data_IF_537049169140
#
_entry.id   IF_537049169140
#
_cell.length_a   1.000
_cell.length_b   1.000
_cell.length_c   1.000
_cell.angle_alpha   90.00
_cell.angle_beta   90.00
_cell.angle_gamma   90.00
#
_symmetry.space_group_name_H-M   'P 1'
#
loop_
_entity.id
_entity.type
_entity.pdbx_description
1 polymer ?
#
# COMPACT_ATOMS: atom_id res chain seq x y z
N UNK A 1 10.87 5.82 9.16
CA UNK A 1 11.45 7.25 10.55
C UNK A 1 12.62 6.38 11.41
N UNK A 2 13.90 5.72 9.59
CA UNK A 2 14.19 4.58 10.79
C UNK A 2 15.35 5.05 11.06
N UNK A 3 15.67 4.21 12.24
CA UNK A 3 16.94 4.71 13.00
C UNK A 3 16.96 5.92 14.00
N UNK A 4 15.25 6.35 14.45
CA UNK A 4 15.15 7.09 15.81
C UNK A 4 14.46 6.21 16.81
N UNK A 5 15.18 6.19 17.65
CA UNK A 5 14.58 5.56 19.16
C UNK A 5 13.06 6.28 19.54
N UNK A 6 12.50 5.36 19.98
CA UNK A 6 10.87 5.53 20.09
C UNK A 6 10.78 6.69 21.30
N UNK A 7 11.58 6.88 22.00
CA UNK A 7 11.54 8.06 23.17
C UNK A 7 11.71 9.46 22.00
N UNK A 8 12.56 9.56 20.99
CA UNK A 8 12.89 10.22 20.23
C UNK A 8 11.51 10.76 19.02
N UNK A 9 10.72 10.27 19.08
CA UNK A 9 9.55 10.28 17.97
C UNK A 9 9.18 11.59 18.72
N UNK A 10 8.50 12.31 17.57
CA UNK A 10 7.66 12.96 17.84
C UNK A 10 6.39 12.88 18.27
N UNK A 11 5.84 13.10 19.42
CA UNK A 11 4.62 12.64 20.06
C UNK A 11 3.10 12.05 19.32
N UNK A 12 2.99 12.45 17.69
CA UNK A 12 2.42 12.13 17.21
C UNK A 12 2.84 10.92 16.67
N UNK A 13 3.95 10.80 15.70
CA UNK A 13 4.82 9.50 15.44
C UNK A 13 5.15 8.74 16.55
N UNK A 14 5.19 8.55 17.50
CA UNK A 14 4.96 7.77 18.93
C UNK A 14 3.26 7.02 19.23
N UNK A 15 2.71 7.98 18.89
CA UNK A 15 0.98 7.24 19.02
C UNK A 15 0.80 6.74 17.96
N UNK A 16 0.98 7.01 16.47
CA UNK A 16 0.97 6.46 15.37
C UNK A 16 1.76 4.82 15.47
N UNK A 17 3.25 4.56 16.12
CA UNK A 17 3.54 3.09 15.86
C UNK A 17 3.01 2.31 17.06
N UNK A 18 2.08 3.22 18.59
CA UNK A 18 1.69 2.53 19.12
C UNK A 18 0.45 2.10 18.61
N UNK A 19 -0.48 3.09 17.64
CA UNK A 19 -1.34 2.51 17.21
C UNK A 19 -1.45 0.88 16.44
N UNK A 20 -0.01 1.01 15.40
CA UNK A 20 -0.26 -0.30 15.00
C UNK A 20 0.26 -1.50 16.28
N UNK A 21 1.12 -1.20 17.20
CA UNK A 21 0.92 -2.51 18.19
C UNK A 21 2.23 -2.14 18.75
N UNK A 22 3.22 -1.10 18.14
CA UNK A 22 5.02 -0.79 18.54
C UNK A 22 4.41 -0.29 19.73
N UNK A 23 5.55 -1.35 20.54
CA UNK A 23 5.93 -0.40 21.94
C UNK A 23 7.41 0.06 22.25
N UNK A 24 7.68 0.65 23.02
CA UNK A 24 9.50 0.69 22.96
C UNK A 24 10.57 -0.33 22.64
N UNK A 25 10.19 -1.30 22.89
CA UNK A 25 10.52 -2.34 22.92
C UNK A 25 11.06 -3.03 21.91
N UNK A 26 9.53 -3.28 21.40
CA UNK A 26 9.75 -3.77 19.78
C UNK A 26 10.20 -2.96 18.69
N UNK A 27 10.16 -1.40 19.11
CA UNK A 27 10.33 -0.60 17.90
C UNK A 27 12.17 -0.39 17.82
N UNK A 28 12.59 -0.50 18.94
CA UNK A 28 13.93 0.03 19.31
C UNK A 28 14.92 -1.10 19.04
N UNK A 29 14.08 -2.62 19.12
CA UNK A 29 14.97 -3.96 18.70
C UNK A 29 14.47 -3.88 17.12
N UNK A 30 13.64 -3.42 16.29
CA UNK A 30 12.95 -3.87 15.09
C UNK A 30 12.11 -5.08 15.27
N UNK A 31 11.98 -5.60 16.21
CA UNK A 31 10.98 -6.64 16.03
C UNK A 31 9.68 -6.54 15.76
N UNK A 32 8.69 -7.84 15.23
CA UNK A 32 7.80 -7.89 14.82
C UNK A 32 6.69 -7.74 15.48
N UNK A 33 5.47 -6.92 15.04
CA UNK A 33 4.14 -6.73 15.80
C UNK A 33 3.02 -7.50 14.94
N UNK A 34 2.02 -7.58 15.64
CA UNK A 34 0.78 -8.70 15.17
C UNK A 34 0.47 -7.84 13.67
N UNK A 35 1.23 -6.72 13.30
CA UNK A 35 0.19 -6.31 12.65
C UNK A 35 1.10 -6.48 11.06
N UNK A 36 2.51 -7.11 11.19
CA UNK A 36 2.99 -7.29 9.98
C UNK A 36 2.76 -8.35 9.35
N UNK A 37 2.15 -9.07 10.06
CA UNK A 37 1.32 -10.39 9.37
C UNK A 37 -0.01 -9.78 8.65
N UNK A 38 -0.36 -8.83 9.07
CA UNK A 38 -1.65 -8.34 8.58
C UNK A 38 -1.30 -7.46 7.17
N UNK A 39 -2.55 -8.45 5.90
CA UNK A 39 -2.40 -7.00 4.77
C UNK A 39 -2.91 -5.86 4.99
N UNK A 40 -2.25 -4.71 4.27
CA UNK A 40 -2.67 -3.39 4.76
C UNK A 40 -4.54 -2.86 4.48
N UNK A 41 -5.03 -3.87 3.53
CA UNK A 41 -6.35 -4.10 3.62
C UNK A 41 -7.01 -4.38 5.07
N UNK A 42 -5.99 -5.52 5.59
CA UNK A 42 -6.58 -6.65 6.80
C UNK A 42 -6.32 -5.35 8.26
N UNK A 43 -5.67 -4.43 8.02
CA UNK A 43 -5.16 -2.86 8.92
C UNK A 43 -6.74 -2.35 9.13
N UNK A 44 -7.18 -2.11 10.37
CA UNK A 44 -8.12 -0.79 10.57
C UNK A 44 -7.67 0.54 10.15
N UNK A 45 -9.02 0.94 9.95
CA UNK A 45 -8.70 2.57 9.25
C UNK A 45 -7.79 3.42 10.48
N UNK A 46 -7.51 2.68 11.63
CA UNK A 46 -6.81 3.41 12.73
C UNK A 46 -5.43 2.98 12.29
N UNK A 47 -4.61 2.17 12.12
CA UNK A 47 -3.96 1.48 11.43
C UNK A 47 -3.32 2.23 10.44
N UNK A 48 -4.17 2.03 9.46
CA UNK A 48 -4.11 2.67 7.95
C UNK A 48 -3.20 3.67 8.43
N UNK A 49 -3.80 4.89 8.80
CA UNK A 49 -3.18 5.73 8.96
C UNK A 49 -2.34 6.28 9.80
N UNK A 50 -2.23 5.40 10.84
CA UNK A 50 -1.04 5.54 11.49
C UNK A 50 0.45 4.52 10.70
N UNK A 51 0.35 4.28 9.87
CA UNK A 51 1.11 3.55 8.79
C UNK A 51 1.02 4.69 8.12
N UNK A 52 0.48 5.42 7.40
CA UNK A 52 0.23 6.38 6.85
C UNK A 52 1.02 7.63 7.45
N UNK A 53 0.79 7.87 8.45
CA UNK A 53 1.31 8.77 9.56
C UNK A 53 3.17 8.77 9.33
N UNK A 54 3.71 7.35 9.18
CA UNK A 54 5.19 6.54 10.06
C UNK A 54 5.56 6.73 8.45
N UNK A 55 4.98 6.72 7.46
CA UNK A 55 5.46 7.07 5.73
C UNK A 55 5.39 5.61 5.10
N UNK A 56 4.39 4.87 5.26
CA UNK A 56 4.18 3.56 4.79
C UNK A 56 3.20 3.87 4.16
N UNK A 57 2.70 3.87 2.99
CA UNK A 57 1.67 2.84 1.94
C UNK A 57 1.30 1.84 2.08
N UNK A 58 0.28 1.32 1.50
CA UNK A 58 0.29 0.09 1.21
C UNK A 58 1.02 -0.94 0.56
N UNK A 59 1.31 -0.02 -1.07
CA UNK A 59 2.93 -0.95 -1.49
C UNK A 59 3.98 -1.30 -0.81
N UNK A 60 4.48 -0.20 0.20
CA UNK A 60 5.83 0.10 1.39
C UNK A 60 5.72 -1.25 2.07
N UNK A 61 4.23 -1.09 2.66
CA UNK A 61 3.77 -1.78 4.21
C UNK A 61 4.14 -3.31 3.27
N UNK A 62 3.63 -3.83 2.47
CA UNK A 62 3.61 -5.06 1.66
C UNK A 62 5.02 -5.61 1.52
N UNK A 63 6.23 -4.57 0.59
CA UNK A 63 7.46 -5.00 0.55
C UNK A 63 8.39 -5.13 1.74
N UNK A 64 7.78 -4.40 2.94
CA UNK A 64 8.35 -4.08 4.21
C UNK A 64 8.41 -5.68 4.50
N UNK A 65 7.36 -6.04 4.78
CA UNK A 65 7.00 -7.10 5.25
C UNK A 65 6.50 -8.14 4.55
N UNK A 66 7.42 -8.12 3.07
CA UNK A 66 7.68 -9.51 2.51
C UNK A 66 6.36 -10.51 1.94
N UNK A 67 5.00 -9.32 1.81
CA UNK A 67 4.10 -9.76 1.91
C UNK A 67 3.74 -9.25 -0.39
N UNK A 68 3.18 -10.42 -0.94
CA UNK A 68 2.94 -9.94 -2.00
C UNK A 68 2.19 -9.11 -2.21
N UNK A 69 2.17 -7.66 -3.01
CA UNK A 69 1.45 -6.67 -3.38
C UNK A 69 0.76 -6.74 -4.03
N UNK A 70 -0.63 -7.43 -4.20
CA UNK A 70 -1.41 -7.15 -5.46
C UNK A 70 -2.74 -6.74 -4.96
N UNK A 71 -3.36 -6.08 -5.30
CA UNK A 71 -4.63 -5.50 -5.10
C UNK A 71 -5.76 -5.64 -6.22
N UNK A 72 -4.81 -6.00 -6.84
CA UNK A 72 -6.08 -6.54 -8.56
C UNK A 72 -6.98 -7.26 -8.35
N UNK A 73 -7.15 -7.99 -7.45
CA UNK A 73 -7.92 -9.17 -6.70
C UNK A 73 -8.95 -8.31 -5.66
N UNK A 74 -8.48 -7.62 -5.01
CA UNK A 74 -9.24 -6.80 -4.07
C UNK A 74 -10.95 -6.00 -4.72
N UNK A 75 -11.91 -5.58 -3.90
CA UNK A 75 -12.91 -5.37 -4.37
C UNK A 75 -12.88 -3.83 -4.82
N UNK A 76 -12.99 -2.90 -5.31
CA UNK A 76 -12.82 -1.25 -5.35
C UNK A 76 -12.96 -0.50 -3.79
N UNK A 77 -14.26 -1.07 -3.16
CA UNK A 77 -13.96 -0.49 -1.88
C UNK A 77 -13.03 -0.86 -1.06
N UNK A 78 -12.59 -1.85 -0.89
CA UNK A 78 -11.54 -2.31 0.25
C UNK A 78 -10.22 -1.74 -0.65
N UNK A 79 -10.11 -1.35 -1.62
CA UNK A 79 -8.75 -0.40 -2.02
C UNK A 79 -8.61 1.07 -1.37
N UNK A 80 -7.09 1.00 -1.17
CA UNK A 80 -6.67 2.21 -0.58
C UNK A 80 -6.68 3.19 -1.83
N UNK A 81 -6.73 4.87 -0.86
CA UNK A 81 -7.27 6.07 -1.92
C UNK A 81 -5.87 6.28 -3.12
N UNK A 82 -5.04 6.05 -2.85
CA UNK A 82 -3.39 6.19 -3.41
C UNK A 82 -3.85 4.49 -4.91
N UNK A 83 -4.43 3.51 -4.29
CA UNK A 83 -4.42 2.40 -5.24
C UNK A 83 -5.71 3.02 -6.00
N UNK A 84 -6.85 3.42 -5.60
CA UNK A 84 -7.79 4.13 -6.30
C UNK A 84 -7.62 5.04 -7.18
N UNK A 85 -6.78 5.91 -6.80
CA UNK A 85 -6.02 7.03 -7.90
C UNK A 85 -5.34 6.57 -8.40
N UNK A 86 -4.43 5.42 -8.28
CA UNK A 86 -3.81 4.72 -9.96
C UNK A 86 -4.34 3.99 -10.49
N UNK A 87 -5.60 3.06 -10.03
CA UNK A 87 -6.94 2.68 -10.74
C UNK A 87 -7.15 3.73 -11.67
N UNK A 88 -8.00 4.86 -11.54
CA UNK A 88 -8.25 6.11 -11.90
C UNK A 88 -7.26 6.50 -13.24
N UNK A 89 -5.75 6.71 -12.79
CA UNK A 89 -4.67 6.99 -13.96
C UNK A 89 -4.91 6.10 -15.27
N UNK A 90 -4.84 4.64 -14.97
CA UNK A 90 -5.34 3.72 -15.85
C UNK A 90 -6.29 3.69 -16.32
N UNK A 91 -7.19 4.86 -16.00
CA UNK A 91 -8.74 4.78 -16.54
C UNK A 91 -10.07 3.86 -15.81
N UNK A 92 -9.41 2.85 -15.00
CA UNK A 92 -10.59 2.30 -14.17
C UNK A 92 -11.17 2.87 -13.38
N UNK A 93 -13.00 2.63 -13.39
CA UNK A 93 -14.26 3.53 -12.23
C UNK A 93 -13.97 2.21 -11.40
N UNK A 94 -14.73 2.35 -10.10
CA UNK A 94 -15.43 1.75 -9.39
C UNK A 94 -15.85 0.21 -9.98
N UNK A 95 -17.41 0.89 -10.97
CA UNK A 95 -17.66 -0.04 -11.94
C UNK A 95 -16.97 -1.11 -13.05
N UNK A 96 -15.63 -0.55 -13.64
CA UNK A 96 -15.05 -1.02 -14.78
C UNK A 96 -14.37 -2.32 -13.89
N UNK A 97 -13.78 -1.86 -12.69
CA UNK A 97 -12.89 -2.84 -11.21
C UNK A 97 -13.66 -3.60 -11.13
N UNK A 98 -14.63 -3.77 -10.33
CA UNK A 98 -15.74 -4.71 -10.28
C UNK A 98 -16.31 -5.92 -11.08
N UNK A 99 -16.14 -4.91 -12.44
CA UNK A 99 -17.23 -6.31 -13.04
C UNK A 99 -15.86 -6.68 -13.80
N UNK A 100 -14.19 -6.96 -13.76
CA UNK A 100 -13.35 -6.86 -14.92
C UNK A 100 -13.19 -6.53 -16.09
N UNK A 101 -13.76 -5.68 -16.05
CA UNK A 101 -14.17 -4.71 -17.21
C UNK A 101 -12.33 -4.03 -17.91
N UNK A 102 -12.08 -4.28 -19.17
CA UNK A 102 -10.95 -3.45 -19.47
C UNK A 102 -10.96 -2.34 -19.62
N UNK A 103 -10.26 -1.93 -19.13
CA UNK A 103 -9.56 -0.24 -19.94
C UNK A 103 -8.33 0.28 -21.07
N UNK A 104 -8.19 0.90 -21.90
CA UNK A 104 -7.75 0.91 -22.79
C UNK A 104 -6.05 1.14 -22.95
N UNK A 105 -5.52 0.87 -21.24
CA UNK A 105 -4.26 0.89 -20.73
C UNK A 105 -4.03 -0.43 -20.74
N UNK A 106 -4.94 -1.10 -20.75
CA UNK A 106 -4.75 -2.97 -20.70
C UNK A 106 -4.50 -3.66 -22.14
N UNK A 107 -5.11 -2.59 -23.16
CA UNK A 107 -4.42 -2.86 -24.57
C UNK A 107 -2.90 -2.52 -24.84
N UNK A 108 -2.73 -1.84 -24.13
CA UNK A 108 -0.71 -1.07 -24.59
C UNK A 108 -0.25 -2.05 -23.83
N UNK A 109 1.04 -2.16 -24.43
CA UNK A 109 2.34 -2.72 -23.97
C UNK A 109 2.40 -2.06 -22.56
N UNK A 110 3.79 -2.89 -21.62
CA UNK A 110 4.34 -1.88 -20.89
C UNK A 110 5.04 -0.75 -21.04
N UNK A 111 5.95 -0.91 -21.77
CA UNK A 111 6.83 -0.24 -22.89
C UNK A 111 5.96 1.16 -23.64
N UNK A 112 4.80 0.73 -23.85
CA UNK A 112 3.73 1.97 -24.08
C UNK A 112 2.92 2.88 -23.64
N UNK A 113 2.89 2.42 -21.85
CA UNK A 113 2.31 3.16 -21.07
C UNK A 113 3.44 4.16 -20.79
N UNK A 114 2.40 5.24 -19.92
CA UNK A 114 3.71 6.00 -19.85
C UNK A 114 4.01 6.14 -18.49
N UNK A 115 4.99 7.07 -17.80
CA UNK A 115 5.33 6.69 -16.56
C UNK A 115 4.74 7.35 -15.70
N UNK A 116 3.30 7.45 -15.63
CA UNK A 116 2.36 7.96 -14.28
C UNK A 116 1.46 6.56 -14.78
N UNK A 117 1.30 6.08 -16.09
CA UNK A 117 0.75 4.45 -16.07
C UNK A 117 1.28 4.04 -15.10
N UNK A 118 2.62 3.75 -15.89
CA UNK A 118 3.33 2.36 -15.64
C UNK A 118 3.28 2.58 -13.65
N UNK A 119 3.76 3.96 -12.89
CA UNK A 119 3.89 4.12 -11.79
C UNK A 119 2.43 3.59 -10.78
N UNK A 120 1.16 4.06 -12.20
CA UNK A 120 -0.32 3.90 -11.27
C UNK A 120 -0.38 2.10 -11.18
N UNK A 121 0.18 1.15 -12.23
CA UNK A 121 0.43 -0.08 -12.08
C UNK A 121 1.16 -0.62 -11.61
N UNK A 122 2.22 -0.70 -11.38
CA UNK A 122 3.18 -0.44 -10.13
C UNK A 122 2.20 -0.22 -8.51
N UNK A 123 1.55 0.76 -8.28
CA UNK A 123 0.76 0.75 -7.05
C UNK A 123 -0.41 -0.26 -6.95
N UNK A 124 -0.58 -0.93 -8.25
CA UNK A 124 -1.31 -1.66 -8.16
C UNK A 124 -1.41 -2.89 -8.03
N UNK A 125 0.28 -3.46 -7.98
CA UNK A 125 0.56 -4.84 -7.83
C UNK A 125 1.25 -5.32 -9.04
N UNK A 126 1.03 -4.57 -10.19
CA UNK A 126 1.26 -4.86 -11.91
C UNK A 126 3.16 -4.82 -11.65
N UNK A 127 3.80 -5.42 -12.13
CA UNK A 127 5.23 -4.95 -12.93
C UNK A 127 5.06 -5.45 -14.58
N UNK A 128 6.18 -4.75 -14.94
CA UNK A 128 6.43 -5.73 -16.53
C UNK A 128 6.15 -6.64 -16.84
N UNK A 129 6.65 -8.16 -16.31
CA UNK A 129 6.71 -9.13 -15.88
C UNK A 129 4.93 -10.03 -16.32
N UNK A 130 4.02 -9.21 -15.02
CA UNK A 130 2.49 -9.46 -15.01
C UNK A 130 1.88 -8.71 -15.66
N UNK A 131 2.28 -7.81 -16.63
CA UNK A 131 1.31 -6.59 -17.41
C UNK A 131 0.74 -7.59 -18.28
N UNK A 132 1.96 -8.09 -19.39
CA UNK A 132 1.77 -9.05 -20.75
C UNK A 132 1.85 -10.28 -20.66
#
# INVERSE_FOLDING_TARGET
>A
YDGISFDKLPLKANKAAVCLGYNKEIWDSDDKISADSKKWNELTPAEQKAAEFLGYDSRKWAVTHGQDFSVVNDDWASLSKEAKSAAKVLGYTASIWNNDGSVPAEDEDWNELTSKQRAAAETLGYTEKKWN
#
